data_IF_270652668338
#
_entry.id   IF_270652668338
#
_cell.length_a   1.000
_cell.length_b   1.000
_cell.length_c   1.000
_cell.angle_alpha   90.00
_cell.angle_beta   90.00
_cell.angle_gamma   90.00
#
_symmetry.space_group_name_H-M   'P 1'
#
loop_
_entity.id
_entity.type
_entity.pdbx_description
1 polymer ?
#
# COMPACT_ATOMS: atom_id res chain seq x y z
N UNK A 1 -54.30 14.98 50.00
CA UNK A 1 -52.90 14.23 50.35
C UNK A 1 -52.48 13.25 49.52
N UNK A 2 -51.72 13.68 47.99
CA UNK A 2 -51.67 12.61 47.20
C UNK A 2 -49.80 12.54 46.98
N UNK A 3 -49.13 11.50 47.69
CA UNK A 3 -48.02 11.80 47.42
C UNK A 3 -47.14 10.78 46.49
N UNK A 4 -46.50 11.76 45.35
CA UNK A 4 -45.66 11.24 43.93
C UNK A 4 -44.77 10.24 45.00
N UNK A 5 -44.54 9.14 44.47
CA UNK A 5 -43.05 8.17 44.49
C UNK A 5 -42.45 8.46 43.04
N UNK A 6 -41.48 9.49 43.34
CA UNK A 6 -40.32 9.62 42.31
C UNK A 6 -39.24 8.02 42.04
N UNK A 7 -39.47 7.23 40.80
CA UNK A 7 -38.50 6.58 41.15
C UNK A 7 -37.69 7.00 39.90
N UNK A 8 -36.38 7.23 40.75
CA UNK A 8 -35.01 7.41 40.30
C UNK A 8 -34.58 6.01 39.60
N UNK A 9 -34.46 6.60 37.79
CA UNK A 9 -33.70 5.27 37.14
C UNK A 9 -32.46 5.17 37.58
N UNK A 10 -31.26 4.08 37.88
CA UNK A 10 -30.25 4.22 38.11
C UNK A 10 -29.36 3.26 36.24
N UNK A 11 -29.10 4.43 35.66
CA UNK A 11 -28.46 4.20 34.21
C UNK A 11 -27.27 3.51 34.08
N UNK A 12 -26.81 2.37 34.62
CA UNK A 12 -25.58 1.53 34.43
C UNK A 12 -25.30 1.92 33.08
N UNK A 13 -23.70 2.27 32.84
CA UNK A 13 -22.94 1.98 31.40
C UNK A 13 -22.63 1.11 31.33
N UNK A 14 -23.15 0.27 30.00
CA UNK A 14 -22.64 -0.85 29.60
C UNK A 14 -21.37 -0.33 28.82
N UNK A 15 -20.34 -0.80 29.26
CA UNK A 15 -19.22 -0.65 28.72
C UNK A 15 -18.94 -2.14 27.84
N UNK A 16 -19.16 -1.41 26.33
CA UNK A 16 -18.88 -2.96 25.16
C UNK A 16 -17.45 -3.12 25.22
N UNK A 17 -16.74 -3.73 26.14
CA UNK A 17 -15.21 -4.46 25.76
C UNK A 17 -15.21 -5.14 24.36
N UNK A 18 -14.85 -4.32 23.47
CA UNK A 18 -14.42 -4.73 21.86
C UNK A 18 -13.52 -5.49 22.17
N UNK A 19 -13.65 -6.84 22.39
CA UNK A 19 -12.42 -7.92 22.19
C UNK A 19 -12.27 -7.88 20.98
N UNK A 20 -10.70 -7.48 20.67
CA UNK A 20 -10.53 -7.60 19.46
C UNK A 20 -10.22 -9.53 19.36
N UNK A 21 -10.10 -10.16 17.96
CA UNK A 21 -10.30 -11.46 18.20
C UNK A 21 -8.84 -11.97 18.29
N UNK A 22 -8.33 -12.63 20.03
CA UNK A 22 -7.12 -13.17 20.24
C UNK A 22 -6.94 -14.72 18.98
N UNK A 23 -5.81 -13.91 18.45
CA UNK A 23 -5.62 -15.52 17.90
C UNK A 23 -5.02 -16.87 18.89
N UNK A 24 -6.11 -17.97 18.70
CA UNK A 24 -5.20 -18.96 20.01
C UNK A 24 -4.02 -19.34 20.11
N UNK A 25 -3.40 -19.44 18.50
CA UNK A 25 -2.16 -19.94 18.91
C UNK A 25 -1.04 -20.00 17.07
N UNK A 26 -0.03 -19.77 16.70
CA UNK A 26 0.19 -20.09 15.41
C UNK A 26 -0.41 -21.38 14.68
N UNK A 27 -0.78 -21.37 13.81
CA UNK A 27 -0.85 -23.13 13.39
C UNK A 27 0.06 -23.42 12.59
N UNK A 28 0.38 -24.38 12.96
CA UNK A 28 1.76 -25.13 11.67
C UNK A 28 0.66 -26.56 11.24
N UNK A 29 0.97 -26.26 9.82
CA UNK A 29 0.37 -27.38 8.73
C UNK A 29 0.77 -28.79 8.85
N UNK A 30 2.28 -28.83 9.37
CA UNK A 30 3.36 -29.81 9.28
C UNK A 30 3.89 -29.96 7.94
N UNK A 31 3.72 -29.42 7.32
CA UNK A 31 4.05 -29.16 5.53
C UNK A 31 5.64 -28.17 5.65
N UNK A 32 6.51 -28.88 4.77
CA UNK A 32 8.01 -27.51 4.79
C UNK A 32 8.21 -27.45 3.27
N UNK A 33 8.16 -25.91 2.51
CA UNK A 33 8.45 -26.09 1.22
C UNK A 33 9.55 -24.98 1.42
N UNK A 34 10.47 -25.25 1.03
CA UNK A 34 12.02 -24.97 0.70
C UNK A 34 12.58 -24.85 2.01
N UNK A 35 12.47 -25.37 2.54
CA UNK A 35 12.66 -25.54 4.02
C UNK A 35 12.10 -24.27 5.46
N UNK A 36 11.31 -24.15 5.01
CA UNK A 36 10.29 -23.24 5.82
C UNK A 36 9.00 -24.31 5.78
N UNK A 37 8.98 -23.74 7.23
CA UNK A 37 7.67 -24.16 8.27
C UNK A 37 6.68 -23.67 7.29
N UNK A 38 5.19 -24.55 6.73
CA UNK A 38 3.85 -23.70 6.41
C UNK A 38 2.91 -23.49 7.62
N UNK A 39 2.41 -22.84 7.56
CA UNK A 39 1.68 -22.15 8.49
C UNK A 39 0.50 -21.58 7.81
N UNK A 40 -0.93 -22.21 8.66
CA UNK A 40 -2.52 -21.35 8.12
C UNK A 40 -2.82 -20.43 8.76
N UNK A 41 -2.14 -19.81 10.22
CA UNK A 41 -2.47 -18.98 10.69
C UNK A 41 -1.32 -18.42 11.76
N UNK A 42 -0.92 -17.23 12.23
CA UNK A 42 0.30 -16.69 12.80
C UNK A 42 -0.39 -16.06 14.25
N UNK A 43 0.09 -16.10 14.83
CA UNK A 43 -0.10 -15.20 16.38
C UNK A 43 1.75 -14.88 16.61
N UNK A 44 1.81 -13.65 16.37
CA UNK A 44 3.23 -13.39 16.78
C UNK A 44 3.75 -12.82 18.14
N UNK A 45 2.22 -13.18 18.88
CA UNK A 45 2.60 -13.47 20.64
C UNK A 45 3.06 -14.52 21.13
N UNK A 46 2.87 -15.57 20.52
CA UNK A 46 3.71 -17.34 20.67
C UNK A 46 4.75 -17.32 20.11
N UNK A 47 5.32 -16.66 19.38
CA UNK A 47 6.81 -16.82 19.07
C UNK A 47 7.93 -15.98 19.81
N UNK A 48 8.89 -16.63 19.78
CA UNK A 48 10.11 -16.34 21.04
C UNK A 48 10.68 -15.15 20.73
N UNK A 49 10.84 -14.23 21.11
CA UNK A 49 11.24 -12.95 21.59
C UNK A 49 12.87 -12.82 21.14
N UNK A 50 13.40 -11.97 20.71
CA UNK A 50 14.89 -11.98 19.55
C UNK A 50 15.09 -12.50 18.61
N UNK A 51 14.28 -13.04 17.83
CA UNK A 51 14.46 -14.24 16.86
C UNK A 51 13.81 -13.41 15.64
N UNK A 52 14.39 -13.98 14.46
CA UNK A 52 13.60 -13.86 12.88
C UNK A 52 13.18 -15.34 12.55
N UNK A 53 11.56 -15.14 12.28
CA UNK A 53 11.65 -16.36 11.42
C UNK A 53 11.26 -16.30 9.80
N UNK A 54 11.10 -17.32 9.11
CA UNK A 54 10.08 -17.31 8.03
C UNK A 54 9.72 -18.32 7.86
N UNK A 55 8.38 -17.91 7.34
CA UNK A 55 7.50 -19.15 7.37
C UNK A 55 6.12 -19.02 5.56
N UNK A 56 6.78 -20.13 5.39
CA UNK A 56 5.34 -20.12 4.37
C UNK A 56 4.11 -19.98 4.65
N UNK A 57 3.10 -18.89 4.37
CA UNK A 57 1.82 -18.53 4.97
C UNK A 57 0.76 -19.71 3.59
N UNK A 58 0.18 -20.73 4.27
CA UNK A 58 -0.82 -21.28 3.26
C UNK A 58 -2.32 -20.46 2.49
N UNK A 59 -2.34 -20.00 1.73
CA UNK A 59 -3.32 -19.23 1.04
C UNK A 59 -4.82 -20.00 0.51
N UNK A 60 -5.31 -19.54 -0.61
CA UNK A 60 -6.00 -20.01 -1.33
C UNK A 60 -5.93 -21.50 -1.10
N UNK A 61 -7.01 -21.96 -2.27
CA UNK A 61 -6.55 -23.63 -3.32
C UNK A 61 -6.68 -22.68 -4.70
N UNK A 62 -5.61 -23.47 -5.32
CA UNK A 62 -6.03 -23.30 -6.53
C UNK A 62 -6.89 -23.84 -7.43
N UNK A 63 -7.43 -23.98 -8.88
CA UNK A 63 -8.33 -24.52 -9.12
C UNK A 63 -7.83 -26.56 -9.34
N UNK A 64 -6.82 -26.79 -9.08
CA UNK A 64 -6.49 -27.80 -9.11
C UNK A 64 -5.96 -28.81 -7.47
N UNK A 65 -6.38 -27.98 -6.59
CA UNK A 65 -6.27 -28.34 -5.39
C UNK A 65 -5.09 -28.77 -4.68
N UNK A 66 -3.99 -27.79 -5.12
CA UNK A 66 -3.00 -27.28 -4.44
C UNK A 66 -3.59 -25.66 -3.31
N UNK A 67 -2.09 -25.42 -3.06
CA UNK A 67 -2.02 -24.76 -1.99
C UNK A 67 -1.56 -22.86 -2.82
N UNK A 68 -1.92 -21.83 -2.84
CA UNK A 68 -1.13 -20.52 -3.07
C UNK A 68 -0.04 -20.36 -1.57
N UNK A 69 1.21 -20.10 -2.06
CA UNK A 69 2.06 -20.03 -0.63
C UNK A 69 2.70 -18.98 -0.86
N UNK A 70 2.71 -17.80 0.07
CA UNK A 70 3.21 -16.77 0.57
C UNK A 70 4.77 -16.43 1.66
N UNK A 71 5.47 -15.81 0.93
CA UNK A 71 6.37 -15.91 1.90
C UNK A 71 6.15 -15.00 3.18
N UNK A 72 6.05 -15.48 4.27
CA UNK A 72 6.25 -14.39 5.37
C UNK A 72 7.92 -14.34 6.47
N UNK A 73 8.26 -12.96 6.95
CA UNK A 73 8.91 -12.91 7.57
C UNK A 73 8.66 -12.27 8.81
N UNK A 74 9.05 -13.25 10.02
CA UNK A 74 8.70 -12.04 11.36
C UNK A 74 9.99 -11.59 11.92
N UNK A 75 10.32 -10.57 12.08
CA UNK A 75 11.69 -10.26 12.97
C UNK A 75 10.84 -9.79 14.76
N UNK A 76 11.08 -10.63 15.21
CA UNK A 76 10.13 -10.35 16.87
C UNK A 76 11.49 -10.00 17.66
N UNK A 77 11.43 -8.89 17.90
CA UNK A 77 11.85 -8.13 18.85
C UNK A 77 12.14 -8.72 20.34
N UNK A 78 13.39 -8.70 21.00
CA UNK A 78 13.44 -8.73 22.22
C UNK A 78 12.57 -8.23 23.73
N UNK A 79 11.59 -7.07 23.46
CA UNK A 79 11.35 -6.31 23.97
C UNK A 79 9.68 -5.72 23.20
N UNK A 80 8.53 -5.98 24.28
CA UNK A 80 7.52 -5.12 23.61
C UNK A 80 7.55 -4.08 22.65
N UNK A 81 6.68 -4.19 21.98
CA UNK A 81 6.77 -2.73 20.93
C UNK A 81 5.54 -2.79 20.26
N UNK A 82 5.31 -1.66 19.24
CA UNK A 82 4.54 -1.49 18.30
C UNK A 82 4.97 -3.01 16.92
N UNK A 83 3.81 -3.85 16.18
CA UNK A 83 3.68 -4.37 15.08
C UNK A 83 3.77 -3.82 13.98
N UNK A 84 4.60 -4.08 12.97
CA UNK A 84 4.43 -3.23 11.55
C UNK A 84 4.74 -4.36 10.96
N UNK A 85 3.35 -4.07 9.79
CA UNK A 85 3.47 -4.75 8.82
C UNK A 85 4.13 -3.90 7.23
N UNK A 86 4.92 -4.82 6.70
CA UNK A 86 5.07 -4.43 5.92
C UNK A 86 4.76 -5.52 3.97
N UNK A 87 4.35 -4.67 2.99
CA UNK A 87 3.36 -5.50 2.20
C UNK A 87 4.21 -5.68 0.60
N UNK A 88 4.61 -6.29 0.23
CA UNK A 88 5.26 -6.37 -1.31
C UNK A 88 4.59 -7.08 -2.43
N UNK A 89 4.02 -6.53 -3.38
CA UNK A 89 4.07 -7.94 -4.27
C UNK A 89 2.40 -7.77 -4.56
N UNK A 90 2.00 -7.01 -3.70
CA UNK A 90 0.18 -6.89 -4.15
C UNK A 90 -0.30 -7.40 -5.52
N UNK A 91 0.15 -6.42 -6.22
CA UNK A 91 0.34 -6.82 -7.74
C UNK A 91 1.71 -7.03 -8.41
N UNK A 92 1.75 -8.63 -8.89
CA UNK A 92 2.91 -8.49 -9.53
C UNK A 92 4.15 -8.43 -10.17
N UNK A 93 3.47 -7.83 -11.03
CA UNK A 93 4.96 -6.91 -11.79
C UNK A 93 5.51 -6.01 -11.70
N UNK A 94 4.81 -5.17 -10.14
CA UNK A 94 5.69 -4.29 -9.60
C UNK A 94 6.62 -4.71 -8.82
N UNK A 95 8.17 -4.96 -8.39
CA UNK A 95 8.68 -5.56 -8.34
C UNK A 95 10.11 -4.69 -7.51
N UNK A 96 10.46 -3.50 -7.06
CA UNK A 96 11.25 -2.59 -6.26
C UNK A 96 10.15 -3.17 -5.19
N UNK A 97 9.70 -3.00 -4.63
CA UNK A 97 8.50 -3.08 -3.46
C UNK A 97 9.45 -4.46 -2.75
N UNK A 98 9.26 -5.71 -3.56
CA UNK A 98 9.69 -6.82 -2.87
C UNK A 98 11.58 -6.74 -2.50
N UNK A 99 12.10 -5.94 -3.34
CA UNK A 99 13.63 -6.01 -3.67
C UNK A 99 14.04 -5.03 -1.81
N UNK A 100 13.30 -4.03 -1.71
CA UNK A 100 13.20 -2.87 -0.39
C UNK A 100 12.44 -3.62 0.84
N UNK A 101 11.71 -4.57 0.29
CA UNK A 101 11.32 -5.16 2.09
C UNK A 101 12.35 -6.42 2.07
N UNK A 102 12.76 -6.98 1.41
CA UNK A 102 13.72 -7.71 1.27
C UNK A 102 15.40 -7.19 2.26
N UNK A 103 15.41 -6.39 1.44
CA UNK A 103 16.59 -5.50 2.11
C UNK A 103 16.55 -5.36 3.18
N UNK A 104 15.18 -4.19 3.80
CA UNK A 104 15.12 -3.91 4.61
C UNK A 104 14.91 -5.07 5.73
N UNK A 105 14.59 -5.99 5.80
CA UNK A 105 14.60 -7.57 6.82
C UNK A 105 15.62 -7.74 6.96
N UNK A 106 16.51 -7.62 5.70
CA UNK A 106 18.13 -8.32 5.81
C UNK A 106 19.33 -7.03 6.66
N UNK A 107 18.45 -6.52 7.42
CA UNK A 107 19.38 -5.43 8.25
C UNK A 107 18.76 -5.32 9.70
N UNK A 108 17.42 -6.01 9.99
CA UNK A 108 17.28 -6.09 11.26
C UNK A 108 17.72 -7.37 12.04
N UNK A 109 18.20 -6.63 13.00
CA UNK A 109 18.74 -7.61 14.61
C UNK A 109 17.96 -7.47 15.87
N UNK A 110 16.80 -8.85 15.82
CA UNK A 110 15.43 -8.95 16.47
C UNK A 110 15.77 -8.96 17.91
N UNK A 111 17.74 -9.19 18.36
CA UNK A 111 17.76 -9.03 19.63
C UNK A 111 17.91 -7.57 20.16
N UNK A 112 18.04 -6.32 19.09
CA UNK A 112 18.42 -5.20 19.47
C UNK A 112 16.36 -4.35 19.49
N UNK A 113 15.58 -4.85 18.95
CA UNK A 113 14.42 -4.47 18.75
C UNK A 113 13.67 -4.75 19.87
N UNK A 114 12.72 -3.78 19.57
CA UNK A 114 11.31 -3.63 21.11
C UNK A 114 10.35 -3.52 19.33
N UNK A 115 9.57 -4.20 19.73
CA UNK A 115 8.00 -4.86 18.94
C UNK A 115 8.36 -6.06 17.82
N UNK A 116 7.60 -5.46 16.45
CA UNK A 116 7.72 -6.69 15.48
C UNK A 116 7.58 -6.12 14.11
N UNK A 117 8.95 -6.62 13.77
CA UNK A 117 8.33 -6.35 11.87
C UNK A 117 8.37 -8.06 11.69
N UNK A 118 6.78 -7.43 10.29
CA UNK A 118 6.51 -8.39 9.65
C UNK A 118 6.63 -8.27 8.26
N UNK A 119 6.64 -9.33 7.16
CA UNK A 119 7.00 -8.77 6.06
C UNK A 119 6.07 -9.83 5.30
N UNK A 120 5.38 -9.49 3.80
CA UNK A 120 4.78 -10.41 3.41
C UNK A 120 4.69 -10.26 2.19
N UNK A 121 5.53 -11.15 1.56
CA UNK A 121 6.39 -10.93 -0.01
C UNK A 121 5.91 -12.05 -1.29
N UNK A 122 4.89 -10.93 -2.07
CA UNK A 122 4.70 -11.14 -3.13
C UNK A 122 3.01 -11.78 -2.67
N UNK A 123 1.86 -11.35 -2.21
CA UNK A 123 1.16 -11.73 -1.77
C UNK A 123 -0.08 -12.49 -3.11
N UNK A 124 0.20 -11.64 -3.82
CA UNK A 124 0.09 -12.02 -4.88
C UNK A 124 0.25 -12.95 -6.09
N UNK A 125 0.57 -14.14 -5.92
CA UNK A 125 0.99 -15.18 -6.13
C UNK A 125 1.28 -15.87 -7.29
N UNK A 126 0.04 -15.93 -7.95
CA UNK A 126 -0.07 -16.15 -9.25
C UNK A 126 0.44 -14.95 -10.60
N UNK A 127 0.53 -13.65 -9.74
CA UNK A 127 0.52 -12.39 -10.31
C UNK A 127 2.17 -12.47 -10.91
N UNK A 128 3.06 -12.60 -9.40
CA UNK A 128 4.42 -12.43 -9.48
C UNK A 128 4.94 -13.51 -10.23
N UNK A 129 4.33 -14.48 -10.47
CA UNK A 129 5.22 -15.53 -10.96
C UNK A 129 4.90 -15.51 -12.86
N UNK A 130 4.14 -14.78 -13.01
CA UNK A 130 3.36 -14.19 -14.56
C UNK A 130 4.37 -13.02 -14.84
N UNK A 131 4.13 -12.48 -13.89
CA UNK A 131 4.68 -10.89 -13.62
C UNK A 131 3.49 -10.32 -14.40
N UNK A 132 2.33 -10.15 -13.80
CA UNK A 132 1.30 -9.58 -14.04
C UNK A 132 0.72 -8.90 -12.89
N UNK A 133 -0.19 -7.93 -13.34
CA UNK A 133 -1.08 -6.82 -12.22
C UNK A 133 -1.86 -7.77 -11.80
N UNK A 134 -3.18 -8.35 -12.57
CA UNK A 134 -3.82 -9.06 -12.24
C UNK A 134 -3.41 -10.82 -12.03
N UNK A 135 -4.67 -11.51 -11.28
CA UNK A 135 -4.48 -13.04 -11.60
C UNK A 135 -6.06 -13.42 -12.15
N UNK A 136 -5.46 -14.40 -13.08
CA UNK A 136 -6.19 -14.88 -13.88
C UNK A 136 -7.41 -16.21 -13.11
N UNK A 137 -8.44 -16.36 -12.86
CA UNK A 137 -9.22 -17.28 -12.23
C UNK A 137 -9.80 -17.97 -13.18
N UNK A 138 -10.46 -19.40 -12.96
CA UNK A 138 -10.75 -20.13 -13.72
C UNK A 138 -12.41 -19.75 -13.51
N UNK A 139 -13.31 -18.85 -13.81
CA UNK A 139 -14.38 -18.64 -13.85
C UNK A 139 -15.13 -18.06 -15.00
N UNK A 140 -16.26 -19.16 -15.70
CA UNK A 140 -16.45 -18.80 -17.19
C UNK A 140 -15.65 -18.35 -18.25
N UNK A 141 -14.61 -19.60 -18.26
CA UNK A 141 -13.66 -19.59 -19.45
C UNK A 141 -12.44 -18.56 -18.97
N UNK A 142 -12.46 -17.87 -18.24
CA UNK A 142 -11.22 -16.70 -17.16
C UNK A 142 -11.56 -15.21 -17.33
N UNK A 143 -11.27 -15.39 -15.67
CA UNK A 143 -11.58 -13.32 -15.50
C UNK A 143 -10.18 -12.82 -14.51
N UNK A 144 -9.91 -11.79 -15.02
CA UNK A 144 -9.11 -11.39 -14.23
C UNK A 144 -8.83 -10.49 -13.77
N UNK A 145 -8.59 -11.16 -12.29
CA UNK A 145 -9.44 -9.85 -10.88
C UNK A 145 -7.98 -9.53 -10.70
N UNK A 146 -8.20 -7.67 -10.45
CA UNK A 146 -7.36 -7.13 -9.76
C UNK A 146 -7.09 -7.36 -8.10
N UNK A 147 -6.20 -8.12 -7.46
CA UNK A 147 -5.79 -8.58 -5.65
C UNK A 147 -6.04 -6.99 -4.89
N UNK A 148 -5.61 -6.10 -5.40
CA UNK A 148 -5.68 -4.81 -4.57
C UNK A 148 -7.29 -3.96 -4.80
N UNK A 149 -8.31 -4.90 -5.22
CA UNK A 149 -9.87 -4.16 -5.53
C UNK A 149 -10.36 -5.56 -4.18
N UNK A 150 -9.72 -6.37 -3.93
CA UNK A 150 -10.18 -7.83 -3.33
C UNK A 150 -10.27 -7.59 -1.38
N UNK A 151 -9.36 -6.65 -0.40
CA UNK A 151 -9.03 -6.46 0.04
C UNK A 151 -10.56 -6.12 1.04
N UNK A 152 -10.96 -6.21 2.76
CA UNK A 152 -10.32 -7.53 3.12
C UNK A 152 -10.24 -8.66 2.43
N UNK A 153 -11.55 -9.24 1.87
CA UNK A 153 -11.75 -10.34 1.40
C UNK A 153 -13.02 -10.54 1.67
N UNK A 154 -13.15 -12.05 0.86
CA UNK A 154 -14.94 -12.83 1.56
C UNK A 154 -14.31 -14.55 1.53
N UNK A 155 -15.15 -14.90 2.56
CA UNK A 155 -15.09 -15.99 3.11
C UNK A 155 -15.14 -17.15 2.08
N UNK A 156 -16.23 -16.85 1.57
CA UNK A 156 -16.95 -17.68 0.08
C UNK A 156 -16.79 -17.18 -0.82
N UNK A 157 -15.92 -16.31 -1.15
CA UNK A 157 -15.39 -15.12 -2.21
C UNK A 157 -15.15 -16.52 -3.35
N UNK A 158 -14.66 -15.75 -4.65
CA UNK A 158 -13.88 -16.47 -5.42
C UNK A 158 -12.45 -16.65 -4.96
N UNK A 159 -11.72 -17.03 -5.72
CA UNK A 159 -10.29 -17.86 -5.40
C UNK A 159 -9.61 -16.86 -4.77
N UNK A 160 -9.19 -15.20 -5.16
CA UNK A 160 -8.84 -14.06 -4.99
C UNK A 160 -9.15 -13.19 -3.76
N UNK A 161 -10.65 -13.28 -3.70
CA UNK A 161 -10.99 -12.81 -2.68
C UNK A 161 -11.40 -13.27 -1.21
N UNK A 162 -11.03 -15.07 -1.33
CA UNK A 162 -10.41 -16.03 -0.49
C UNK A 162 -9.19 -15.73 0.02
N UNK A 163 -8.37 -15.80 -1.22
CA UNK A 163 -7.09 -15.65 -0.59
C UNK A 163 -6.75 -14.71 0.49
N UNK A 164 -7.01 -13.55 -0.02
CA UNK A 164 -7.14 -12.05 0.52
C UNK A 164 -7.84 -11.77 2.14
N UNK A 165 -9.15 -12.86 2.14
CA UNK A 165 -9.58 -12.87 3.56
C UNK A 165 -8.79 -13.75 4.42
N UNK A 166 -7.95 -14.96 3.60
CA UNK A 166 -6.84 -16.00 4.78
C UNK A 166 -5.95 -15.18 5.12
N UNK A 167 -5.19 -14.41 4.04
CA UNK A 167 -4.28 -13.04 4.85
C UNK A 167 -4.72 -12.15 5.88
N UNK A 168 -5.80 -11.45 5.49
CA UNK A 168 -6.57 -10.84 6.72
C UNK A 168 -6.67 -11.21 7.46
N UNK A 169 -7.21 -12.10 7.72
CA UNK A 169 -8.20 -12.62 8.94
C UNK A 169 -7.04 -14.14 9.90
N UNK A 170 -6.24 -14.17 8.73
CA UNK A 170 -5.23 -15.42 9.54
C UNK A 170 -3.88 -15.08 10.00
N UNK A 171 -3.39 -14.07 9.32
CA UNK A 171 -2.21 -13.37 9.43
C UNK A 171 -2.23 -11.91 9.84
N UNK A 172 -2.83 -11.18 9.33
CA UNK A 172 -3.02 -9.44 9.55
C UNK A 172 -3.54 -9.12 10.79
N UNK A 173 -5.06 -9.10 11.16
CA UNK A 173 -6.03 -9.20 11.99
C UNK A 173 -4.98 -9.75 13.50
N UNK A 174 -5.11 -9.15 14.79
CA UNK A 174 -4.06 -9.07 15.78
C UNK A 174 -3.32 -9.27 15.79
N UNK A 175 -2.00 -9.01 14.98
CA UNK A 175 -0.88 -9.21 14.71
C UNK A 175 -0.09 -7.83 14.15
N UNK A 176 -0.95 -6.82 13.78
CA UNK A 176 -0.50 -6.00 13.17
C UNK A 176 -0.99 -4.58 13.98
N UNK A 177 -0.36 -3.20 14.06
CA UNK A 177 -0.55 -2.29 14.46
C UNK A 177 -0.42 -0.64 13.82
N UNK A 178 0.31 -1.36 12.50
CA UNK A 178 0.61 -0.02 11.64
C UNK A 178 0.84 -1.01 10.17
N UNK A 179 0.43 -0.54 9.00
CA UNK A 179 0.22 -1.04 7.92
C UNK A 179 0.94 -0.10 6.33
N UNK A 180 2.21 -0.72 6.05
CA UNK A 180 2.73 -0.35 4.88
C UNK A 180 2.35 -1.03 3.71
N UNK A 181 1.78 -1.09 2.41
CA UNK A 181 1.11 -1.77 1.51
C UNK A 181 2.49 -1.09 0.31
N UNK A 182 3.66 -1.63 -0.15
CA UNK A 182 4.84 -1.26 -1.46
C UNK A 182 3.92 -1.31 -2.53
N UNK A 183 3.85 -0.61 -3.12
CA UNK A 183 3.54 -0.45 -4.29
C UNK A 183 4.30 -0.32 -5.77
N UNK A 184 4.48 0.26 -7.01
CA UNK A 184 5.14 1.11 -7.86
C UNK A 184 3.87 1.05 -9.19
N UNK A 185 3.85 2.24 -10.52
CA UNK A 185 3.21 2.25 -11.16
C UNK A 185 3.00 0.88 -11.96
N UNK A 186 1.89 0.24 -12.38
CA UNK A 186 1.78 -1.25 -13.29
C UNK A 186 2.58 -1.20 -14.25
N UNK A 187 2.65 -2.07 -15.03
CA UNK A 187 3.19 -2.04 -16.24
C UNK A 187 2.71 -0.98 -17.08
N UNK A 188 3.48 -0.07 -18.02
CA UNK A 188 3.25 1.10 -18.93
C UNK A 188 2.93 2.32 -18.34
N UNK A 189 2.96 2.33 -17.05
CA UNK A 189 3.50 3.62 -16.07
C UNK A 189 4.36 3.89 -14.86
N UNK A 190 4.77 5.18 -14.78
CA UNK A 190 5.70 5.29 -13.66
C UNK A 190 5.30 6.64 -12.96
N UNK A 191 5.46 5.97 -11.78
CA UNK A 191 5.56 7.44 -10.54
C UNK A 191 6.64 8.09 -10.39
N UNK A 192 6.37 8.69 -9.91
CA UNK A 192 7.57 9.90 -8.79
C UNK A 192 7.62 9.34 -7.62
N UNK A 193 8.75 9.43 -6.85
CA UNK A 193 8.65 9.19 -5.02
C UNK A 193 7.37 9.72 -4.83
N UNK A 194 6.18 8.67 -4.09
CA UNK A 194 5.05 8.97 -3.71
C UNK A 194 4.48 8.52 -2.88
N UNK A 195 3.83 8.59 -1.88
CA UNK A 195 2.76 8.04 -0.61
C UNK A 195 1.73 8.40 -1.37
N UNK A 196 0.46 7.34 -0.83
CA UNK A 196 -0.84 7.84 -0.87
C UNK A 196 -1.11 7.66 0.59
N UNK A 197 -1.79 8.34 1.15
CA UNK A 197 -1.82 8.84 2.84
C UNK A 197 -3.37 9.16 3.30
N UNK A 198 -4.11 8.23 3.71
CA UNK A 198 -5.66 8.46 3.85
C UNK A 198 -5.64 9.49 4.80
N UNK A 199 -6.75 10.35 3.69
CA UNK A 199 -6.61 11.78 4.22
C UNK A 199 -7.47 12.00 6.07
N UNK A 200 -8.50 10.58 6.19
CA UNK A 200 -8.90 11.21 7.52
C UNK A 200 -8.18 10.20 9.06
N UNK A 201 -7.21 10.14 8.42
CA UNK A 201 -6.17 9.32 9.51
C UNK A 201 -5.07 10.14 9.72
N UNK A 202 -4.96 11.13 10.67
CA UNK A 202 -3.50 11.71 11.34
C UNK A 202 -2.65 10.47 11.46
N UNK A 203 -2.85 9.66 11.96
CA UNK A 203 -1.37 8.26 11.83
C UNK A 203 -1.16 8.28 10.60
N UNK A 204 -2.05 7.74 9.62
CA UNK A 204 -1.61 7.66 8.15
C UNK A 204 -0.61 9.08 7.59
N UNK A 205 -1.56 9.89 7.64
CA UNK A 205 -0.41 11.01 7.53
C UNK A 205 0.91 10.96 7.78
N UNK A 206 0.45 11.56 9.15
CA UNK A 206 2.46 10.94 9.47
C UNK A 206 3.04 9.93 9.21
N UNK A 207 2.60 8.88 9.18
CA UNK A 207 3.36 7.76 8.02
C UNK A 207 3.86 8.13 6.94
N UNK A 208 2.80 8.71 6.28
CA UNK A 208 3.74 9.06 4.63
C UNK A 208 4.30 10.17 5.09
N UNK A 209 4.62 11.52 5.57
CA UNK A 209 5.41 12.07 5.96
C UNK A 209 6.68 11.29 6.10
N UNK A 210 6.87 10.25 6.72
CA UNK A 210 8.03 9.86 7.54
C UNK A 210 9.23 8.89 5.65
N UNK A 211 8.61 8.96 4.91
CA UNK A 211 9.19 8.28 3.52
C UNK A 211 9.40 9.56 2.51
N UNK A 212 10.72 9.79 2.46
CA UNK A 212 11.56 10.51 1.91
C UNK A 212 11.60 10.81 0.48
N UNK A 213 9.78 10.67 0.09
CA UNK A 213 9.33 10.97 -1.18
C UNK A 213 9.07 12.10 -1.85
N UNK A 214 8.81 12.57 -3.30
CA UNK A 214 8.70 13.81 -3.70
C UNK A 214 7.50 14.62 -3.39
N UNK A 215 6.15 13.75 -3.53
CA UNK A 215 4.69 13.85 -3.26
C UNK A 215 3.89 13.18 -2.50
N UNK A 216 3.33 14.24 -2.09
CA UNK A 216 2.24 12.88 -0.75
C UNK A 216 0.88 13.65 -1.62
N UNK A 217 0.11 12.06 -1.90
CA UNK A 217 -1.88 12.38 -1.62
C UNK A 217 -2.31 12.26 -0.57
N UNK A 218 -3.21 13.26 -0.03
CA UNK A 218 -4.01 12.86 1.19
C UNK A 218 -5.25 12.29 -0.02
N UNK A 219 -5.20 10.83 0.55
CA UNK A 219 -6.05 9.81 -0.21
C UNK A 219 -7.62 10.16 0.21
N UNK A 220 -8.48 10.03 -0.13
CA UNK A 220 -9.99 9.64 0.39
C UNK A 220 -9.98 8.16 0.54
N UNK A 221 -9.25 7.60 -0.04
CA UNK A 221 -9.34 5.82 0.40
C UNK A 221 -10.07 5.52 -0.56
N UNK A 222 -9.39 3.86 -1.36
CA UNK A 222 -10.35 3.33 -2.40
C UNK A 222 -10.50 1.78 -1.60
N UNK A 223 -11.64 1.55 -1.50
CA UNK A 223 -12.50 0.43 -1.17
C UNK A 223 -12.08 -0.64 -2.52
N UNK A 224 -11.45 -1.69 -1.36
CA UNK A 224 -10.90 -2.88 -2.15
C UNK A 224 -9.95 -3.31 -2.14
N UNK A 225 -8.91 -1.68 -1.70
CA UNK A 225 -7.44 -1.89 -1.37
C UNK A 225 -7.15 -2.24 -0.06
N UNK A 226 -5.53 -2.62 0.28
CA UNK A 226 -5.24 -2.97 1.23
C UNK A 226 -5.38 -2.07 2.30
N UNK A 227 -4.48 -0.80 1.95
CA UNK A 227 -4.46 0.40 2.82
C UNK A 227 -5.92 0.89 3.30
N UNK A 228 -6.95 0.76 2.60
CA UNK A 228 -8.42 1.32 2.79
C UNK A 228 -9.05 0.19 3.74
N UNK A 229 -8.92 -1.39 3.64
CA UNK A 229 -8.69 -2.07 4.32
C UNK A 229 -8.43 -2.19 6.00
N UNK A 230 -7.20 -1.91 5.86
CA UNK A 230 -6.49 -1.65 7.24
C UNK A 230 -7.22 -0.16 8.40
N UNK A 231 -6.91 0.60 7.58
CA UNK A 231 -7.24 1.55 8.03
C UNK A 231 -8.86 1.48 8.74
N UNK A 232 -10.35 1.00 7.33
CA UNK A 232 -11.29 0.72 8.06
C UNK A 232 -11.34 -0.55 9.30
N UNK A 233 -10.55 -1.19 9.47
CA UNK A 233 -10.05 -1.97 10.78
C UNK A 233 -9.31 -1.60 12.10
N UNK A 234 -8.99 0.01 12.14
CA UNK A 234 -8.23 0.96 12.64
C UNK A 234 -6.46 0.52 12.58
N UNK A 235 -6.55 0.01 12.08
CA UNK A 235 -5.09 0.06 11.61
C UNK A 235 -4.48 1.12 10.62
N UNK A 236 -3.76 2.41 11.05
CA UNK A 236 -3.08 2.76 10.22
C UNK A 236 -2.46 2.64 9.27
N UNK A 237 -2.46 3.07 7.81
CA UNK A 237 -1.53 3.00 6.87
C UNK A 237 -1.47 3.72 5.84
N UNK A 238 -0.48 3.26 4.80
CA UNK A 238 0.01 4.02 3.45
C UNK A 238 0.10 3.10 2.38
N UNK A 239 -0.31 3.36 1.46
CA UNK A 239 0.47 2.48 0.05
C UNK A 239 1.89 4.08 0.09
N UNK A 240 2.64 2.94 -0.95
CA UNK A 240 4.03 3.81 -1.10
C UNK A 240 3.70 3.44 -2.93
N UNK A 241 4.14 4.51 -3.91
CA UNK A 241 4.78 3.95 -5.22
C UNK A 241 6.32 4.66 -5.30
N UNK A 242 6.81 2.98 -5.59
CA UNK A 242 8.37 2.94 -5.58
C UNK A 242 8.77 2.91 -7.61
N UNK A 243 8.36 4.23 -7.83
CA UNK A 243 8.63 4.39 -9.55
C UNK A 243 8.18 3.33 -10.21
N UNK A 244 8.50 2.86 -11.68
CA UNK A 244 7.77 1.96 -12.70
C UNK A 244 7.87 0.25 -12.07
N UNK A 245 7.21 -0.06 -13.16
CA UNK A 245 7.06 -1.83 -12.83
C UNK A 245 8.30 -2.35 -13.15
N UNK A 246 8.48 -4.10 -12.91
CA UNK A 246 9.14 -5.04 -13.87
C UNK A 246 10.37 -5.13 -13.61
N UNK A 247 11.34 -4.27 -13.09
CA UNK A 247 12.39 -4.06 -12.81
C UNK A 247 13.06 -3.60 -11.23
N UNK A 248 14.20 -3.81 -10.89
CA UNK A 248 14.63 -3.18 -10.19
C UNK A 248 15.93 -2.04 -10.06
N UNK A 249 15.02 -0.71 -9.85
CA UNK A 249 15.52 0.49 -9.80
C UNK A 249 16.44 0.87 -8.64
N UNK A 250 17.33 0.85 -8.82
CA UNK A 250 18.24 0.93 -7.76
C UNK A 250 17.76 2.29 -6.08
N UNK A 251 17.77 3.37 -6.34
CA UNK A 251 17.13 4.50 -6.36
C UNK A 251 15.54 4.19 -5.82
N UNK A 252 15.00 3.52 -6.46
CA UNK A 252 12.99 3.43 -5.52
C UNK A 252 13.51 2.38 -5.17
N UNK A 253 14.44 1.04 -4.85
CA UNK A 253 14.87 0.23 -3.96
C UNK A 253 15.31 0.74 -2.58
N UNK A 254 15.95 1.62 -2.48
CA UNK A 254 16.72 2.63 -1.54
C UNK A 254 16.00 3.43 -0.79
N UNK A 255 14.52 3.87 -1.47
CA UNK A 255 13.48 4.89 -0.98
C UNK A 255 13.09 3.63 0.04
N UNK A 256 12.45 3.18 -0.36
CA UNK A 256 11.28 2.06 0.39
C UNK A 256 12.37 1.71 1.76
N UNK A 257 14.34 1.50 1.23
CA UNK A 257 14.55 0.90 2.58
C UNK A 257 15.02 1.82 3.75
N UNK A 258 14.83 3.33 2.83
CA UNK A 258 15.26 4.38 3.68
C UNK A 258 13.83 4.68 4.65
N UNK A 259 12.90 4.92 3.93
CA UNK A 259 11.28 4.79 4.46
C UNK A 259 10.88 3.79 5.46
N UNK A 260 11.18 2.75 5.41
CA UNK A 260 10.91 1.42 6.02
C UNK A 260 11.30 2.19 7.02
N UNK A 261 12.94 2.00 7.47
CA UNK A 261 14.08 2.13 8.24
C UNK A 261 13.46 3.24 9.45
N UNK A 262 13.11 4.70 8.64
CA UNK A 262 12.11 5.93 9.26
C UNK A 262 11.08 5.37 10.56
N UNK A 263 10.32 4.55 9.54
CA UNK A 263 9.42 4.52 10.50
C UNK A 263 9.50 3.18 11.34
N UNK A 264 10.48 2.53 11.39
CA UNK A 264 10.97 1.52 12.70
C UNK A 264 11.82 2.49 13.51
N UNK A 265 12.31 2.76 13.18
CA UNK A 265 13.22 3.76 13.99
C UNK A 265 11.79 5.07 15.02
N UNK A 266 11.18 5.22 13.95
CA UNK A 266 10.01 6.54 14.74
C UNK A 266 9.29 5.68 15.64
N UNK A 267 8.73 4.62 15.52
CA UNK A 267 8.00 3.68 16.40
C UNK A 267 8.73 3.12 17.35
N UNK A 268 9.93 3.67 17.69
CA UNK A 268 11.08 2.87 18.42
C UNK A 268 10.84 1.14 18.29
N UNK A 269 10.67 1.13 17.07
CA UNK A 269 11.17 -0.87 16.98
C UNK A 269 12.66 -0.85 16.70
N UNK A 270 13.16 0.10 16.03
CA UNK A 270 14.38 -0.26 15.88
C UNK A 270 15.12 0.90 16.57
N UNK A 271 15.93 0.45 17.01
CA UNK A 271 17.13 1.95 17.89
C UNK A 271 17.61 2.70 16.93
N UNK A 272 17.65 3.76 16.65
CA UNK A 272 18.48 5.11 15.77
C UNK A 272 17.43 6.10 15.44
N UNK A 273 18.03 7.38 15.29
CA UNK A 273 17.25 8.38 14.70
C UNK A 273 16.44 8.29 13.10
N UNK A 274 15.52 8.77 13.07
CA UNK A 274 14.67 8.82 11.83
C UNK A 274 15.75 9.74 10.87
N UNK A 275 15.70 8.88 9.87
CA UNK A 275 16.34 9.45 8.38
C UNK A 275 15.98 10.98 7.74
N UNK A 276 16.49 11.34 6.73
CA UNK A 276 15.70 12.08 5.99
C UNK A 276 14.08 11.57 5.34
N UNK A 277 13.22 12.47 5.13
CA UNK A 277 11.81 12.29 5.45
C UNK A 277 11.40 13.52 4.53
N UNK A 278 9.71 13.48 4.10
CA UNK A 278 9.35 14.19 2.85
C UNK A 278 9.76 15.19 3.38
N UNK A 279 9.39 15.93 4.62
CA UNK A 279 9.83 17.38 4.60
C UNK A 279 11.23 17.92 4.66
N UNK A 280 12.11 17.13 4.38
CA UNK A 280 13.47 17.15 4.17
C UNK A 280 13.69 17.14 2.41
N UNK A 281 12.84 16.59 1.66
CA UNK A 281 12.60 17.19 0.36
C UNK A 281 11.91 17.77 -0.17
N UNK A 282 11.25 18.66 0.94
CA UNK A 282 10.32 19.87 0.18
C UNK A 282 9.15 18.64 -0.67
N UNK A 283 8.01 18.19 -0.19
CA UNK A 283 7.34 16.94 -0.88
C UNK A 283 6.11 18.09 -0.81
N UNK A 284 5.66 17.61 -2.81
CA UNK A 284 4.70 18.93 -2.47
C UNK A 284 3.26 17.50 -2.08
N UNK A 285 2.51 18.53 -1.58
CA UNK A 285 1.35 18.07 -0.89
C UNK A 285 -0.11 18.33 -1.77
N UNK A 286 -0.82 17.20 -2.26
CA UNK A 286 -2.06 17.25 -2.89
C UNK A 286 -2.67 16.46 -2.51
N UNK A 287 -4.13 16.90 -2.72
CA UNK A 287 -5.24 15.81 -2.69
C UNK A 287 -6.37 15.61 -3.94
N UNK A 288 -5.45 15.76 -5.13
CA UNK A 288 -6.21 15.15 -5.83
C UNK A 288 -5.53 14.60 -6.82
N UNK A 289 -6.02 14.09 -7.75
CA UNK A 289 -5.28 13.36 -9.24
C UNK A 289 -6.00 13.51 -10.30
N UNK A 290 -5.36 14.51 -11.29
CA UNK A 290 -5.79 14.16 -12.38
C UNK A 290 -5.33 13.93 -13.83
N UNK A 291 -6.40 12.87 -14.58
CA UNK A 291 -5.55 12.27 -15.30
C UNK A 291 -6.10 12.54 -16.54
N UNK A 292 -4.86 12.65 -17.88
CA UNK A 292 -4.71 12.77 -18.69
C UNK A 292 -4.68 11.74 -19.66
N UNK A 293 -5.77 11.52 -20.47
CA UNK A 293 -5.64 10.02 -21.39
C UNK A 293 -6.08 10.34 -22.51
N UNK A 294 -5.48 9.53 -23.24
CA UNK A 294 -5.33 9.45 -25.25
C UNK A 294 -6.69 9.48 -25.60
N UNK A 295 -7.00 10.24 -26.21
CA UNK A 295 -8.07 10.38 -27.04
C UNK A 295 -8.46 9.73 -28.54
N UNK A 296 -7.29 9.17 -28.86
CA UNK A 296 -6.83 8.16 -30.39
C UNK A 296 -6.39 7.29 -29.90
N UNK A 297 -6.04 6.41 -31.26
CA UNK A 297 -4.79 5.55 -31.07
C UNK A 297 -3.33 6.55 -31.70
N UNK A 298 -2.39 5.98 -31.43
CA UNK A 298 -1.28 6.46 -32.26
C UNK A 298 -0.32 6.76 -31.61
N UNK A 299 0.69 7.63 -31.63
CA UNK A 299 2.39 7.71 -30.62
C UNK A 299 2.39 8.91 -30.07
N UNK A 300 2.66 8.95 -28.54
CA UNK A 300 2.75 9.95 -27.68
C UNK A 300 4.17 10.26 -27.50
N UNK A 301 4.48 11.82 -27.33
CA UNK A 301 5.64 12.25 -27.28
C UNK A 301 5.62 12.90 -25.44
N UNK A 302 5.91 12.60 -24.87
CA UNK A 302 5.83 13.32 -23.27
C UNK A 302 6.55 14.71 -23.95
N UNK A 303 6.01 16.16 -22.86
CA UNK A 303 6.99 16.92 -22.96
C UNK A 303 6.99 17.58 -21.79
N UNK A 304 7.05 16.85 -20.73
CA UNK A 304 7.20 16.99 -19.24
C UNK A 304 7.78 15.49 -18.87
N UNK A 305 7.97 15.41 -17.67
CA UNK A 305 8.73 14.63 -17.34
C UNK A 305 7.98 14.18 -15.52
N UNK A 306 8.20 13.53 -14.63
CA UNK A 306 8.17 13.17 -13.23
C UNK A 306 8.72 15.00 -12.52
N UNK A 307 7.71 15.11 -11.34
CA UNK A 307 8.47 15.88 -10.42
C UNK A 307 7.94 17.80 -11.64
N UNK A 308 7.83 17.66 -12.40
CA UNK A 308 7.73 18.97 -13.53
C UNK A 308 6.80 19.23 -12.60
N UNK A 309 6.57 20.92 -12.21
CA UNK A 309 5.23 21.80 -12.06
C UNK A 309 4.93 21.84 -13.19
N UNK A 310 3.26 22.04 -13.43
CA UNK A 310 2.55 22.52 -14.41
C UNK A 310 1.78 23.75 -14.40
N UNK A 311 1.49 24.50 -14.95
CA UNK A 311 0.43 25.32 -15.13
C UNK A 311 -0.86 24.60 -15.73
N UNK A 312 -2.36 25.14 -15.54
CA UNK A 312 -3.11 25.06 -16.01
C UNK A 312 -3.08 25.40 -17.61
N UNK A 313 -3.70 24.54 -18.76
CA UNK A 313 -3.68 24.97 -20.06
C UNK A 313 -1.83 24.45 -20.12
N UNK A 314 -1.03 24.37 -19.86
CA UNK A 314 0.27 24.30 -20.81
C UNK A 314 0.34 22.75 -20.86
N UNK A 315 0.85 22.81 -22.59
CA UNK A 315 1.15 21.65 -23.37
C UNK A 315 1.73 20.80 -22.52
N UNK A 316 1.47 19.36 -22.52
CA UNK A 316 2.45 18.38 -21.62
C UNK A 316 2.73 16.98 -22.81
N UNK A 317 2.08 16.68 -23.46
CA UNK A 317 2.77 15.61 -24.48
C UNK A 317 1.33 16.45 -26.00
N UNK A 318 2.34 15.58 -26.97
CA UNK A 318 1.89 15.69 -28.57
C UNK A 318 1.80 14.09 -29.06
N UNK A 319 0.42 13.92 -29.72
CA UNK A 319 0.42 12.53 -30.31
C UNK A 319 0.11 12.98 -31.65
N UNK A 320 0.94 11.63 -32.38
CA UNK A 320 0.50 11.40 -33.81
C UNK A 320 0.44 9.98 -34.41
N UNK A 321 0.15 10.25 -35.37
CA UNK A 321 -0.56 9.39 -35.96
C UNK A 321 0.72 8.58 -37.11
N UNK A 322 0.37 7.46 -37.60
CA UNK A 322 1.33 6.17 -38.40
C UNK A 322 2.02 6.78 -39.62
N UNK A 323 1.37 8.66 -39.97
CA UNK A 323 2.33 8.67 -40.80
C UNK A 323 3.28 10.25 -40.26
N UNK A 324 3.50 9.92 -38.96
CA UNK A 324 3.86 11.24 -38.29
C UNK A 324 3.18 12.83 -38.30
N UNK A 325 2.21 12.83 -38.70
CA UNK A 325 1.08 14.34 -38.60
C UNK A 325 0.70 14.36 -37.04
N UNK A 326 0.61 15.33 -36.95
CA UNK A 326 0.10 15.77 -35.18
C UNK A 326 -1.49 15.73 -35.38
N UNK A 327 -1.91 14.54 -34.44
CA UNK A 327 -3.48 14.14 -34.50
C UNK A 327 -4.10 14.54 -33.27
N UNK A 328 -3.60 15.10 -32.11
CA UNK A 328 -3.89 16.28 -30.89
C UNK A 328 -2.58 16.24 -30.03
N UNK A 329 -2.82 17.28 -29.45
CA UNK A 329 -1.78 18.19 -28.36
C UNK A 329 -2.44 18.11 -27.32
N UNK A 330 -1.32 17.69 -25.91
CA UNK A 330 -2.81 17.44 -24.31
C UNK A 330 -2.23 18.75 -23.84
N UNK A 331 -2.54 19.18 -22.69
CA UNK A 331 -2.44 19.96 -22.08
C UNK A 331 -2.21 20.04 -20.86
N UNK A 332 -2.24 20.07 -19.43
CA UNK A 332 -2.25 19.87 -17.62
C UNK A 332 -3.97 20.86 -17.87
N UNK A 333 -4.69 19.60 -16.91
CA UNK A 333 -6.07 20.03 -17.08
C UNK A 333 -6.19 21.18 -15.81
N UNK A 334 -5.45 21.38 -15.08
CA UNK A 334 -4.85 22.05 -13.82
C UNK A 334 -3.22 22.32 -13.39
N UNK A 335 -3.19 23.35 -12.24
CA UNK A 335 -2.01 23.73 -11.52
C UNK A 335 -1.49 22.50 -11.11
N UNK A 336 -0.56 21.84 -11.24
CA UNK A 336 -0.03 21.09 -10.10
C UNK A 336 1.80 20.48 -10.60
N UNK A 337 2.01 19.46 -10.07
CA UNK A 337 2.78 18.67 -10.40
C UNK A 337 2.73 17.14 -11.16
N UNK A 338 3.58 17.01 -12.18
CA UNK A 338 3.14 15.50 -12.67
C UNK A 338 4.07 14.50 -12.04
N UNK A 339 3.05 13.96 -11.65
CA UNK A 339 2.79 12.43 -10.42
C UNK A 339 2.83 11.09 -11.06
N UNK A 340 2.17 10.84 -12.14
CA UNK A 340 2.37 10.02 -13.28
C UNK A 340 2.72 9.79 -14.73
N UNK A 341 3.75 9.20 -15.47
CA UNK A 341 3.29 9.39 -16.64
C UNK A 341 3.49 8.04 -17.59
N UNK A 342 3.00 7.98 -18.83
CA UNK A 342 2.82 6.82 -19.24
C UNK A 342 4.24 6.56 -20.00
N UNK A 343 4.62 5.32 -19.64
CA UNK A 343 5.75 5.23 -20.08
C UNK A 343 5.74 4.15 -22.11
N UNK A 344 4.52 3.83 -22.36
CA UNK A 344 3.95 3.34 -23.62
C UNK A 344 4.08 4.20 -24.75
N UNK A 345 5.40 4.58 -25.36
CA UNK A 345 4.82 5.45 -26.56
C UNK A 345 3.60 5.55 -27.77
N UNK A 346 3.12 4.21 -27.82
CA UNK A 346 2.17 3.86 -28.45
C UNK A 346 0.72 3.19 -27.76
N UNK A 347 -0.23 4.25 -27.64
CA UNK A 347 -1.52 4.34 -27.41
C UNK A 347 -2.91 3.77 -28.03
N UNK A 348 -3.69 2.99 -27.08
CA UNK A 348 -5.22 3.07 -27.21
C UNK A 348 -5.79 4.56 -26.83
N UNK A 349 -7.13 4.90 -27.33
CA UNK A 349 -8.21 5.14 -26.56
C UNK A 349 -7.99 5.15 -25.33
N UNK A 350 -7.99 6.19 -24.61
CA UNK A 350 -8.43 6.40 -23.04
C UNK A 350 -6.97 5.44 -22.36
N UNK A 351 -5.56 5.27 -23.04
CA UNK A 351 -4.72 5.27 -22.22
C UNK A 351 -4.08 6.02 -21.43
N UNK A 352 -3.94 6.27 -20.17
CA UNK A 352 -3.29 7.22 -19.31
C UNK A 352 -1.78 7.56 -19.83
N UNK A 353 -2.15 9.41 -20.13
CA UNK A 353 -0.57 9.81 -20.48
C UNK A 353 0.03 10.81 -19.92
N UNK A 354 -0.48 11.04 -18.55
CA UNK A 354 -0.11 11.77 -17.56
C UNK A 354 -0.86 12.02 -16.50
N UNK A 355 -0.50 12.31 -15.42
CA UNK A 355 -1.53 12.07 -14.00
C UNK A 355 -0.79 13.73 -13.06
N UNK A 356 -1.70 14.68 -12.73
CA UNK A 356 -1.39 15.91 -12.12
C UNK A 356 -1.52 15.55 -10.45
N UNK A 357 -0.78 15.26 -9.83
CA UNK A 357 -1.25 15.75 -8.11
C UNK A 357 -1.33 17.21 -8.24
N UNK A 358 -2.65 17.55 -7.77
CA UNK A 358 -3.43 18.58 -7.45
C UNK A 358 -3.60 19.25 -6.43
N UNK A 359 -3.17 20.42 -5.61
CA UNK A 359 -3.87 20.44 -4.65
C UNK A 359 -4.92 21.55 -4.67
N UNK A 360 -6.26 21.03 -4.16
CA UNK A 360 -7.05 22.10 -4.25
C UNK A 360 -7.18 22.69 -2.97
N UNK A 361 -7.88 23.72 -2.63
CA UNK A 361 -8.17 24.56 -1.66
C UNK A 361 -9.12 24.23 -1.05
N UNK A 362 -9.40 23.64 0.04
CA UNK A 362 -10.63 23.68 1.16
C UNK A 362 -11.09 25.28 1.71
N UNK A 363 -11.52 25.71 0.64
CA UNK A 363 -11.97 26.95 1.54
C UNK A 363 -13.29 27.09 2.23
N UNK A 364 -13.46 27.50 3.41
CA UNK A 364 -14.72 27.72 4.06
C UNK A 364 -14.78 28.87 5.03
N UNK A 365 -15.30 29.16 4.74
CA UNK A 365 -15.74 31.10 4.41
C UNK A 365 -14.30 31.95 4.57
N UNK A 366 -14.42 31.70 3.28
CA UNK A 366 -13.25 32.84 2.92
C UNK A 366 -11.59 32.77 3.46
N UNK A 367 -11.43 31.43 4.46
CA UNK A 367 -10.15 30.87 4.50
C UNK A 367 -10.09 29.53 3.97
N UNK A 368 -8.99 29.78 2.66
CA UNK A 368 -8.53 28.58 2.39
C UNK A 368 -7.83 27.65 3.41
N UNK A 369 -7.89 26.32 3.68
CA UNK A 369 -6.89 26.03 4.63
C UNK A 369 -6.23 24.63 3.17
N UNK A 370 -4.82 24.99 3.56
CA UNK A 370 -3.47 24.34 2.91
C UNK A 370 -3.28 23.45 3.09
N UNK A 371 -3.81 23.19 4.63
CA UNK A 371 -3.11 21.48 5.21
C UNK A 371 -1.71 21.33 5.29
N UNK A 372 -0.94 22.16 6.14
CA UNK A 372 0.63 21.49 6.25
C UNK A 372 0.77 20.59 6.80
N UNK A 373 1.24 19.11 6.33
CA UNK A 373 2.23 18.19 7.21
C UNK A 373 3.22 18.76 7.78
N UNK A 374 2.74 18.77 9.37
CA UNK A 374 3.71 19.03 10.56
C UNK A 374 4.36 17.62 10.27
N UNK A 375 5.56 17.51 10.28
CA UNK A 375 6.32 16.36 10.91
C UNK A 375 6.30 16.16 12.33
#
# INVERSE_FOLDING_TARGET
MNSALRMAAILFPVLALTASPAFAATVYTGEVIQEKRVISQLDVTDLEPGKMYRFMFRGAETSTGQYWYVPVMVAKGAKPGKRILFVAGNHGDELNPIAAVQATFATLDPTKMSGTAIALIGPSRQGVENITRTWTINVLGGEQVNPNRTWPGREDGNTVERHSWLITNKLILGNVDIGIDHHTGGTGIDFARFVFAYANDPESLKLGGLFPVDQIMKDPGLPGTLEYALVQAGIPAITTELGGARGFVADMVKLGVDGNANVLAYYGVVPGPVGKTASDMNAFVGDDLETVSAVAGGFVTLLVTLNDPVVEGQKIAVQRDGFGDVVHEYVSPSTGVIAIVGTDAATDRGTEIATVLVKRASCNDGQCDYGGIVP
#
